data_IF_050528418275
#
_entry.id   IF_050528418275
#
_cell.length_a   1.000
_cell.length_b   1.000
_cell.length_c   1.000
_cell.angle_alpha   90.00
_cell.angle_beta   90.00
_cell.angle_gamma   90.00
#
_symmetry.space_group_name_H-M   'P 1'
#
loop_
_entity.id
_entity.type
_entity.pdbx_description
1 polymer ?
#
# COMPACT_ATOMS: atom_id res chain seq x y z
N UNK A 1 37.10 -85.31 6.60
CA UNK A 1 37.69 -85.10 4.92
C UNK A 1 37.84 -83.89 4.38
N UNK A 2 38.89 -82.95 4.54
CA UNK A 2 38.62 -81.23 4.17
C UNK A 2 38.37 -81.15 2.38
N UNK A 3 38.02 -80.15 1.89
CA UNK A 3 37.63 -80.12 0.60
C UNK A 3 38.58 -79.32 0.53
N UNK A 4 39.43 -79.31 -0.48
CA UNK A 4 40.28 -78.33 -0.90
C UNK A 4 39.99 -76.80 -2.21
N UNK A 5 40.53 -76.07 -1.65
CA UNK A 5 39.74 -74.76 -2.88
C UNK A 5 41.34 -74.23 -3.52
N UNK A 6 40.32 -74.28 -4.99
CA UNK A 6 41.40 -74.16 -5.98
C UNK A 6 41.34 -72.91 -6.02
N UNK A 7 42.76 -71.86 -6.24
CA UNK A 7 42.79 -70.69 -6.41
C UNK A 7 42.70 -70.64 -7.96
N UNK A 8 41.93 -69.69 -8.57
CA UNK A 8 41.79 -69.16 -10.06
C UNK A 8 42.44 -68.04 -10.03
N UNK A 9 43.32 -67.39 -11.15
CA UNK A 9 44.23 -66.21 -11.07
C UNK A 9 42.77 -65.24 -12.03
N UNK A 10 43.08 -63.95 -11.35
CA UNK A 10 42.25 -63.04 -11.96
C UNK A 10 42.92 -62.40 -12.92
N UNK A 11 42.10 -61.78 -14.22
CA UNK A 11 42.95 -60.59 -15.56
C UNK A 11 43.44 -59.73 -14.67
N UNK A 12 43.91 -59.60 -15.25
CA UNK A 12 44.55 -57.74 -15.08
C UNK A 12 44.44 -56.99 -16.05
N UNK A 13 43.62 -55.73 -14.87
CA UNK A 13 42.39 -54.78 -16.30
C UNK A 13 43.08 -53.84 -16.19
N UNK A 14 43.83 -53.29 -17.42
CA UNK A 14 44.39 -52.29 -17.51
C UNK A 14 43.34 -50.73 -17.58
N UNK A 15 43.78 -50.04 -16.42
CA UNK A 15 42.81 -48.69 -16.48
C UNK A 15 44.07 -47.78 -16.91
N UNK A 16 42.89 -47.50 -18.27
CA UNK A 16 43.18 -46.30 -18.77
C UNK A 16 42.74 -44.79 -18.25
N UNK A 17 43.71 -43.97 -17.93
CA UNK A 17 42.81 -42.48 -17.35
C UNK A 17 42.38 -41.46 -17.90
N UNK A 18 40.94 -41.66 -18.30
CA UNK A 18 39.92 -40.67 -19.07
C UNK A 18 40.16 -39.26 -18.27
N UNK A 19 40.98 -38.52 -18.80
CA UNK A 19 40.79 -37.06 -18.25
C UNK A 19 39.10 -36.70 -18.66
N UNK A 20 38.60 -35.96 -17.83
CA UNK A 20 38.04 -35.72 -17.45
C UNK A 20 38.14 -34.10 -17.60
N UNK A 21 37.50 -33.40 -18.66
CA UNK A 21 37.84 -31.85 -19.06
C UNK A 21 36.62 -31.40 -18.48
N UNK A 22 36.40 -30.96 -17.18
CA UNK A 22 34.97 -30.50 -16.64
C UNK A 22 35.13 -28.53 -17.31
N UNK A 23 34.32 -29.19 -18.09
CA UNK A 23 33.81 -27.81 -18.42
C UNK A 23 32.90 -26.76 -17.81
N UNK A 24 33.66 -25.87 -17.20
CA UNK A 24 32.87 -25.60 -16.42
C UNK A 24 31.90 -24.16 -17.02
N UNK A 25 30.76 -24.44 -17.08
CA UNK A 25 29.90 -23.48 -17.44
C UNK A 25 29.31 -22.56 -16.47
N UNK A 26 30.00 -21.18 -16.85
CA UNK A 26 29.65 -20.14 -16.31
C UNK A 26 28.21 -19.64 -16.81
N UNK A 27 27.45 -20.07 -15.94
CA UNK A 27 25.96 -19.51 -15.93
C UNK A 27 26.49 -17.77 -15.82
N UNK A 28 26.24 -17.05 -17.12
CA UNK A 28 25.85 -15.81 -17.16
C UNK A 28 24.82 -15.65 -16.87
N UNK A 29 24.42 -15.13 -15.28
CA UNK A 29 23.06 -14.37 -15.16
C UNK A 29 23.10 -13.48 -16.09
N UNK A 30 21.59 -13.65 -16.99
CA UNK A 30 20.99 -12.73 -17.52
C UNK A 30 20.37 -11.42 -16.50
N UNK A 31 20.60 -10.48 -16.29
CA UNK A 31 19.53 -9.11 -15.53
C UNK A 31 18.09 -9.93 -15.53
N UNK A 32 17.09 -10.50 -14.65
CA UNK A 32 15.88 -10.46 -15.34
C UNK A 32 15.72 -9.16 -15.49
N UNK A 33 14.31 -9.22 -16.72
CA UNK A 33 13.92 -8.23 -17.50
C UNK A 33 13.42 -7.23 -16.01
N UNK A 34 13.71 -6.00 -16.16
CA UNK A 34 12.66 -5.09 -15.43
C UNK A 34 11.49 -5.06 -15.50
N UNK A 35 11.01 -5.39 -14.05
CA UNK A 35 9.32 -6.02 -13.72
C UNK A 35 8.75 -4.80 -12.61
N UNK A 36 7.73 -4.52 -13.78
CA UNK A 36 6.80 -3.75 -13.33
C UNK A 36 6.24 -4.27 -12.38
N UNK A 37 4.75 -3.40 -11.57
CA UNK A 37 4.29 -3.67 -10.72
C UNK A 37 2.82 -2.69 -10.15
N UNK A 38 1.44 -3.03 -10.08
CA UNK A 38 0.77 -1.96 -9.88
C UNK A 38 0.32 -1.64 -9.05
N UNK A 39 0.08 -0.41 -8.34
CA UNK A 39 -0.19 -0.16 -7.18
C UNK A 39 -1.96 0.98 -7.06
N UNK A 40 -2.54 0.39 -6.17
CA UNK A 40 -3.85 0.71 -5.88
C UNK A 40 -3.69 1.22 -4.65
N UNK A 41 -4.32 2.22 -3.94
CA UNK A 41 -4.66 2.36 -2.50
C UNK A 41 -6.22 3.15 -2.42
N UNK A 42 -7.23 2.92 -1.36
CA UNK A 42 -8.39 3.55 -0.67
C UNK A 42 -9.24 3.22 -1.78
N UNK A 43 -9.27 1.92 -1.74
CA UNK A 43 -10.85 1.74 -3.05
C UNK A 43 -12.04 2.17 -2.58
N UNK A 44 -11.93 1.57 -0.99
CA UNK A 44 -13.43 1.96 -0.51
C UNK A 44 -14.68 1.99 -1.31
N UNK A 45 -14.93 0.39 -1.36
CA UNK A 45 -15.69 -0.29 -2.57
C UNK A 45 -17.03 -0.05 -1.73
N UNK A 46 -18.26 0.77 -2.08
CA UNK A 46 -19.25 0.71 -1.86
C UNK A 46 -20.57 -0.22 -2.65
N UNK A 47 -20.62 -1.51 -1.62
CA UNK A 47 -21.53 -2.33 -2.10
C UNK A 47 -22.73 -2.18 -1.99
N UNK A 48 -23.29 -1.04 -1.08
CA UNK A 48 -24.63 -0.70 -0.58
C UNK A 48 -25.27 0.75 -1.49
N UNK A 49 -24.31 0.85 -2.74
CA UNK A 49 -24.76 2.05 -3.40
C UNK A 49 -25.73 1.65 -4.46
N UNK A 50 -26.70 0.34 -4.80
CA UNK A 50 -27.75 0.26 -5.26
C UNK A 50 -28.68 -0.33 -3.97
N UNK A 51 -29.18 0.42 -3.10
CA UNK A 51 -29.73 -0.70 -1.84
C UNK A 51 -30.78 -1.57 -2.13
N UNK A 52 -31.36 -1.98 -3.87
CA UNK A 52 -32.23 -2.86 -3.95
C UNK A 52 -31.34 -3.79 -3.94
N UNK A 53 -30.29 -4.50 -4.03
CA UNK A 53 -29.57 -5.37 -4.28
C UNK A 53 -28.90 -5.79 -2.84
N UNK A 54 -28.76 -5.34 -1.93
CA UNK A 54 -28.32 -5.04 -0.73
C UNK A 54 -28.40 -6.61 -0.54
N UNK A 55 -30.05 -6.64 -0.41
CA UNK A 55 -30.53 -8.39 0.58
C UNK A 55 -29.79 -9.52 -0.38
N UNK A 56 -29.90 -9.72 -1.96
CA UNK A 56 -29.19 -10.13 -2.23
C UNK A 56 -28.09 -10.59 -2.69
N UNK A 57 -26.68 -9.47 -2.22
CA UNK A 57 -25.40 -9.81 -2.15
C UNK A 57 -25.25 -10.96 -0.62
N UNK A 58 -26.12 -9.84 0.37
CA UNK A 58 -26.24 -10.64 1.85
C UNK A 58 -26.56 -12.49 1.89
N UNK A 59 -27.11 -12.54 0.86
CA UNK A 59 -27.81 -14.09 0.93
C UNK A 59 -26.36 -14.74 -0.26
N UNK A 60 -25.89 -14.22 -1.61
CA UNK A 60 -25.25 -14.60 -2.42
C UNK A 60 -23.40 -14.89 -1.74
N UNK A 61 -22.89 -16.17 -2.20
CA UNK A 61 -21.66 -15.87 -2.02
C UNK A 61 -20.85 -15.05 -3.09
N UNK A 62 -19.81 -14.55 -2.76
CA UNK A 62 -19.04 -13.12 -3.09
C UNK A 62 -19.17 -13.05 -4.81
N UNK A 63 -18.44 -14.51 -5.25
CA UNK A 63 -18.48 -15.22 -6.77
C UNK A 63 -19.35 -14.79 -7.36
N UNK A 64 -21.06 -14.66 -6.83
CA UNK A 64 -22.07 -14.22 -7.42
C UNK A 64 -22.08 -12.78 -7.66
N UNK A 65 -21.49 -12.32 -6.87
CA UNK A 65 -21.71 -10.80 -6.76
C UNK A 65 -21.64 -9.46 -8.55
N UNK A 66 -20.75 -10.49 -9.48
CA UNK A 66 -20.32 -9.58 -10.26
C UNK A 66 -21.86 -9.77 -11.38
N UNK A 67 -22.61 -10.79 -11.01
CA UNK A 67 -24.02 -10.52 -12.32
C UNK A 67 -25.00 -9.89 -11.22
N UNK A 68 -24.92 -9.76 -9.78
CA UNK A 68 -25.78 -9.12 -9.08
C UNK A 68 -25.96 -7.95 -9.67
N UNK A 69 -24.57 -7.19 -8.83
CA UNK A 69 -24.14 -5.95 -9.16
C UNK A 69 -23.92 -4.98 -10.97
N UNK A 70 -23.99 -6.04 -11.47
CA UNK A 70 -23.72 -5.58 -13.39
C UNK A 70 -25.47 -5.39 -13.81
N UNK A 71 -26.65 -6.08 -12.67
CA UNK A 71 -28.13 -5.98 -12.89
C UNK A 71 -28.82 -4.77 -12.48
N UNK A 72 -27.91 -4.02 -11.82
CA UNK A 72 -28.09 -2.73 -10.70
C UNK A 72 -28.17 -1.41 -11.66
N UNK A 73 -28.12 -0.60 -10.81
CA UNK A 73 -28.04 0.93 -11.28
C UNK A 73 -27.57 1.55 -11.24
N UNK A 74 -26.46 1.29 -10.28
CA UNK A 74 -25.20 1.98 -9.85
C UNK A 74 -24.39 2.57 -10.66
N UNK A 75 -24.17 4.14 -10.67
CA UNK A 75 -23.55 4.61 -11.74
C UNK A 75 -21.72 4.66 -10.91
N UNK A 76 -21.20 5.65 -11.95
CA UNK A 76 -19.87 6.31 -11.52
C UNK A 76 -20.21 7.63 -10.32
N UNK A 77 -19.42 7.48 -9.04
CA UNK A 77 -20.14 8.26 -7.84
C UNK A 77 -19.20 9.71 -8.04
N UNK A 78 -20.19 10.26 -7.45
CA UNK A 78 -19.87 12.00 -7.79
C UNK A 78 -18.63 12.10 -6.61
N UNK A 79 -17.97 12.84 -6.98
CA UNK A 79 -16.37 14.02 -5.95
C UNK A 79 -17.78 13.61 -4.34
N UNK A 80 -16.68 13.60 -3.39
CA UNK A 80 -17.23 13.37 -1.84
C UNK A 80 -18.04 11.86 -1.80
N UNK A 81 -18.05 10.74 -2.74
CA UNK A 81 -18.37 10.02 -2.73
C UNK A 81 -17.55 8.52 -2.60
N UNK A 82 -17.98 7.13 -2.08
CA UNK A 82 -17.11 6.37 -2.28
C UNK A 82 -17.37 5.49 -3.41
N UNK A 83 -16.35 4.43 -3.58
CA UNK A 83 -16.15 3.54 -4.92
C UNK A 83 -17.48 2.34 -5.24
N UNK A 84 -18.16 3.20 -6.56
CA UNK A 84 -19.01 2.05 -6.73
C UNK A 84 -18.39 0.92 -7.67
N UNK A 85 -19.69 0.04 -7.73
CA UNK A 85 -18.98 -1.17 -9.12
C UNK A 85 -18.24 -0.42 -10.34
N UNK A 86 -19.12 0.40 -11.12
CA UNK A 86 -18.89 1.08 -12.02
C UNK A 86 -17.42 1.94 -12.37
N UNK A 87 -16.97 2.45 -11.09
CA UNK A 87 -15.80 3.01 -10.55
C UNK A 87 -14.99 2.00 -10.28
N UNK A 88 -15.04 0.63 -9.37
CA UNK A 88 -14.52 -0.10 -9.27
C UNK A 88 -13.99 -1.41 -10.27
N UNK A 89 -14.79 -1.26 -11.34
CA UNK A 89 -14.32 -2.14 -12.68
C UNK A 89 -13.80 -1.55 -13.49
N UNK A 90 -13.85 -0.22 -13.83
CA UNK A 90 -13.44 0.89 -14.92
C UNK A 90 -11.70 0.84 -14.45
N UNK A 91 -11.37 1.17 -13.12
CA UNK A 91 -9.86 1.21 -12.38
C UNK A 91 -9.34 -0.45 -12.58
N UNK A 92 -10.05 -1.00 -12.12
CA UNK A 92 -9.37 -2.61 -12.56
C UNK A 92 -9.07 -2.83 -13.94
N UNK A 93 -9.70 -2.32 -15.30
CA UNK A 93 -10.02 -2.93 -16.38
C UNK A 93 -8.91 -1.94 -16.95
N UNK A 94 -8.32 -0.36 -16.30
CA UNK A 94 -7.59 0.65 -17.21
C UNK A 94 -6.54 0.18 -16.69
N UNK A 95 -6.04 -0.41 -15.02
CA UNK A 95 -4.98 -0.58 -14.50
C UNK A 95 -4.18 -2.03 -15.34
N UNK A 96 -5.34 -2.80 -15.26
CA UNK A 96 -4.71 -4.31 -16.20
C UNK A 96 -3.99 -3.93 -17.61
N UNK A 97 -5.10 -3.22 -18.11
CA UNK A 97 -4.60 -2.95 -19.49
C UNK A 97 -3.30 -2.12 -19.68
N UNK A 98 -3.07 -1.08 -18.74
CA UNK A 98 -2.01 0.13 -18.87
C UNK A 98 -0.65 -0.89 -18.65
N UNK A 99 -0.61 -2.35 -17.65
CA UNK A 99 0.26 -2.72 -17.23
C UNK A 99 0.00 -4.03 -17.24
N UNK A 100 -0.79 -5.08 -18.56
CA UNK A 100 -0.74 -6.74 -18.48
C UNK A 100 0.29 -7.42 -17.68
N UNK A 101 1.35 -7.19 -17.62
CA UNK A 101 2.79 -7.59 -17.27
C UNK A 101 3.15 -7.52 -16.21
N UNK A 102 2.50 -6.49 -15.16
CA UNK A 102 3.23 -6.67 -13.74
C UNK A 102 3.02 -7.32 -12.93
N UNK A 103 4.37 -7.59 -12.04
CA UNK A 103 4.69 -9.07 -11.78
C UNK A 103 3.97 -9.39 -10.39
N UNK A 104 3.29 -8.44 -9.78
CA UNK A 104 2.71 -8.24 -8.43
C UNK A 104 1.79 -6.69 -8.38
N UNK A 105 0.84 -6.83 -7.83
CA UNK A 105 -0.04 -5.73 -7.63
C UNK A 105 0.18 -5.37 -5.26
N UNK A 106 0.50 -3.89 -5.61
CA UNK A 106 -0.12 -3.55 -3.93
C UNK A 106 -1.10 -2.75 -3.96
N UNK A 107 -2.05 -2.98 -3.22
CA UNK A 107 -2.97 -2.24 -2.68
C UNK A 107 -2.94 -2.17 -1.03
N UNK A 108 -2.70 -1.17 -0.85
CA UNK A 108 -2.44 0.21 0.63
C UNK A 108 -3.54 -0.10 1.50
N UNK A 109 -4.72 -0.73 1.72
CA UNK A 109 -5.54 -0.38 2.17
C UNK A 109 -7.23 0.12 1.95
N UNK A 110 -7.97 0.45 2.95
CA UNK A 110 -9.11 0.56 2.75
C UNK A 110 -9.84 0.01 1.48
N UNK A 111 -10.07 -0.82 1.55
CA UNK A 111 -11.04 -1.53 0.73
C UNK A 111 -12.49 -1.68 0.53
N UNK A 112 -12.75 -1.03 1.96
CA UNK A 112 -14.87 -1.08 1.66
C UNK A 112 -14.52 0.75 2.59
N UNK A 113 -16.51 0.60 1.85
CA UNK A 113 -17.27 2.07 2.33
C UNK A 113 -16.59 2.68 3.75
N UNK A 114 -16.55 3.86 3.35
CA UNK A 114 -16.61 4.72 5.12
C UNK A 114 -17.63 4.49 5.39
N UNK A 115 -18.03 4.12 6.59
CA UNK A 115 -19.43 4.39 7.41
C UNK A 115 -20.45 2.73 7.08
N UNK A 116 -19.41 1.81 6.64
CA UNK A 116 -20.11 0.86 6.30
C UNK A 116 -21.31 0.25 6.98
N UNK A 117 -21.42 0.39 8.55
CA UNK A 117 -22.26 -0.37 9.32
C UNK A 117 -23.36 0.63 9.73
N UNK A 118 -23.34 2.01 9.88
CA UNK A 118 -24.59 2.56 9.21
C UNK A 118 -24.90 2.70 8.21
N UNK A 119 -24.53 2.65 6.89
CA UNK A 119 -24.77 2.46 6.28
C UNK A 119 -25.60 0.99 5.61
N UNK A 120 -25.02 0.15 6.03
CA UNK A 120 -25.69 -1.31 5.93
C UNK A 120 -26.74 -1.45 6.99
N UNK A 121 -27.08 -0.72 8.17
CA UNK A 121 -28.24 -0.73 8.91
C UNK A 121 -29.87 -0.02 8.43
N UNK A 122 -28.93 0.80 7.27
CA UNK A 122 -30.13 1.66 6.53
C UNK A 122 -30.65 1.23 6.01
N UNK A 123 -30.29 -0.22 5.28
CA UNK A 123 -30.78 -0.56 3.59
C UNK A 123 -30.91 -2.40 3.82
N UNK A 124 -29.95 -2.49 4.68
CA UNK A 124 -30.46 -3.99 4.50
C UNK A 124 -31.35 -4.43 5.50
N UNK A 125 -32.49 -5.46 5.33
CA UNK A 125 -33.35 -5.95 5.79
C UNK A 125 -33.03 -6.66 7.09
N UNK A 126 -32.13 -7.94 7.23
CA UNK A 126 -31.13 -8.02 8.50
C UNK A 126 -30.16 -7.79 8.19
N UNK A 127 -29.96 -6.37 9.52
CA UNK A 127 -29.17 -5.56 10.20
C UNK A 127 -28.50 -5.85 11.27
N UNK A 128 -28.47 -7.49 11.97
CA UNK A 128 -28.05 -7.48 13.23
C UNK A 128 -26.47 -7.83 13.16
N UNK A 129 -25.87 -8.09 13.77
CA UNK A 129 -24.12 -7.90 13.93
C UNK A 129 -23.66 -9.15 13.49
N UNK A 130 -24.57 -10.33 13.30
CA UNK A 130 -23.88 -11.49 12.69
C UNK A 130 -24.40 -11.41 11.01
N UNK A 131 -25.35 -10.62 10.70
CA UNK A 131 -25.47 -10.31 9.23
C UNK A 131 -24.61 -9.54 8.88
N UNK A 132 -24.22 -8.20 9.77
CA UNK A 132 -23.06 -7.85 9.11
C UNK A 132 -21.85 -7.86 9.22
N UNK A 133 -21.33 -8.63 10.26
CA UNK A 133 -20.32 -9.65 10.23
C UNK A 133 -20.03 -10.36 9.25
N UNK A 134 -20.99 -11.15 8.71
CA UNK A 134 -21.03 -11.81 7.42
C UNK A 134 -20.83 -10.76 6.26
N UNK A 135 -21.96 -9.63 5.98
CA UNK A 135 -21.60 -8.65 4.64
C UNK A 135 -20.21 -8.39 4.64
N UNK A 136 -19.32 -7.43 5.89
CA UNK A 136 -17.92 -7.14 5.77
C UNK A 136 -16.68 -8.31 5.05
N UNK A 137 -16.82 -9.44 5.88
CA UNK A 137 -16.48 -10.98 5.08
C UNK A 137 -16.45 -11.37 3.88
N UNK A 138 -18.03 -11.00 3.55
CA UNK A 138 -17.77 -11.63 1.94
C UNK A 138 -17.89 -10.10 0.81
N UNK A 139 -17.67 -9.12 1.55
CA UNK A 139 -17.08 -7.58 0.99
C UNK A 139 -15.98 -7.24 0.26
N UNK A 140 -14.89 -8.16 1.71
CA UNK A 140 -13.68 -8.63 1.24
C UNK A 140 -13.10 -9.38 0.65
N UNK A 141 -13.71 -10.50 0.46
CA UNK A 141 -13.56 -11.49 0.07
C UNK A 141 -13.47 -11.13 -1.51
N UNK A 142 -14.82 -10.69 -2.13
CA UNK A 142 -15.24 -9.87 -2.94
C UNK A 142 -14.35 -8.71 -3.62
N UNK A 143 -14.07 -8.03 -3.42
CA UNK A 143 -12.71 -7.12 -3.42
C UNK A 143 -11.49 -8.25 -3.65
N UNK A 144 -11.35 -9.08 -3.13
CA UNK A 144 -10.13 -9.63 -3.01
C UNK A 144 -9.99 -10.95 -4.29
N UNK A 145 -11.39 -11.55 -4.77
CA UNK A 145 -11.68 -11.95 -6.03
C UNK A 145 -11.49 -11.40 -7.14
N UNK A 146 -11.56 -10.24 -7.62
CA UNK A 146 -11.63 -9.04 -8.51
C UNK A 146 -10.36 -9.11 -8.64
N UNK A 147 -9.59 -9.05 -7.72
CA UNK A 147 -8.28 -8.65 -7.92
C UNK A 147 -7.42 -9.79 -8.74
N UNK A 148 -7.57 -11.36 -8.12
CA UNK A 148 -7.09 -12.46 -8.39
C UNK A 148 -7.78 -13.00 -9.64
N UNK A 149 -9.24 -12.08 -10.23
CA UNK A 149 -9.42 -12.35 -11.69
C UNK A 149 -8.65 -11.50 -12.58
N UNK A 150 -8.17 -10.06 -12.00
CA UNK A 150 -7.64 -9.17 -13.06
C UNK A 150 -5.96 -9.87 -13.02
N UNK A 151 -5.99 -10.32 -12.16
CA UNK A 151 -4.16 -10.97 -12.06
C UNK A 151 -3.77 -12.35 -11.84
N UNK A 152 -4.10 -13.13 -12.54
CA UNK A 152 -4.09 -14.52 -12.97
C UNK A 152 -2.59 -15.04 -12.98
N UNK A 153 -2.35 -15.47 -12.03
CA UNK A 153 -1.00 -16.22 -11.37
C UNK A 153 -0.05 -15.39 -11.09
N UNK A 154 -0.28 -14.05 -10.67
CA UNK A 154 0.39 -12.99 -9.88
C UNK A 154 0.13 -12.69 -8.56
N UNK A 155 0.94 -12.35 -7.51
CA UNK A 155 0.73 -12.17 -6.30
C UNK A 155 0.00 -11.00 -6.47
N UNK A 156 -1.06 -10.43 -5.05
CA UNK A 156 -1.47 -9.61 -4.88
C UNK A 156 -1.45 -9.03 -3.01
N UNK A 157 -0.38 -7.84 -2.96
CA UNK A 157 -0.16 -7.84 -1.74
C UNK A 157 -0.84 -6.88 -0.86
N UNK A 158 -2.00 -7.08 -0.35
CA UNK A 158 -3.21 -6.26 0.77
C UNK A 158 -2.36 -6.31 2.03
N UNK A 159 -2.50 -4.70 2.80
CA UNK A 159 -2.98 -4.06 3.79
C UNK A 159 -3.96 -4.03 4.15
N UNK A 160 -4.65 -4.25 5.56
CA UNK A 160 -5.68 -3.39 5.65
C UNK A 160 -5.63 -1.95 6.25
N UNK A 161 -6.84 -1.93 6.12
CA UNK A 161 -7.00 -0.37 6.54
C UNK A 161 -7.73 -0.06 7.24
N UNK A 162 -8.25 0.79 8.21
CA UNK A 162 -8.85 1.27 9.17
C UNK A 162 -10.41 1.57 9.18
N UNK A 163 -11.04 0.90 7.42
CA UNK A 163 -12.72 0.84 7.40
C UNK A 163 -12.56 -0.74 6.99
N UNK A 164 -11.94 -1.37 6.90
CA UNK A 164 -12.05 -2.88 6.45
C UNK A 164 -12.02 -4.15 7.66
N UNK A 165 -12.59 -3.78 8.90
CA UNK A 165 -12.77 -4.42 9.79
C UNK A 165 -14.48 -4.48 10.16
N UNK A 166 -14.46 -5.85 10.54
CA UNK A 166 -16.43 -6.21 10.64
C UNK A 166 -16.29 -5.01 12.10
N UNK A 167 -15.87 -4.61 12.98
CA UNK A 167 -15.70 -4.09 13.98
C UNK A 167 -15.82 -2.73 13.90
N UNK A 168 -15.48 -2.15 12.92
CA UNK A 168 -15.90 -1.05 12.55
C UNK A 168 -14.83 -0.24 12.32
N UNK A 169 -14.39 1.34 11.86
CA UNK A 169 -13.74 2.58 11.71
C UNK A 169 -12.83 2.22 12.73
N UNK A 170 -11.53 1.88 12.45
CA UNK A 170 -9.81 1.86 13.22
C UNK A 170 -10.42 1.08 14.75
N UNK A 171 -10.67 -0.14 14.25
CA UNK A 171 -11.37 -1.13 15.56
C UNK A 171 -11.06 -3.07 14.88
N UNK A 172 -9.89 -2.81 14.17
CA UNK A 172 -9.74 -4.24 14.38
C UNK A 172 -9.56 -5.02 15.59
N UNK A 173 -9.72 -6.45 15.74
CA UNK A 173 -9.33 -7.39 16.95
C UNK A 173 -8.26 -8.37 16.48
N UNK A 174 -7.27 -7.78 17.70
CA UNK A 174 -6.02 -9.01 17.22
C UNK A 174 -6.55 -10.40 17.35
N UNK A 175 -6.34 -11.65 16.81
CA UNK A 175 -6.81 -12.74 17.11
C UNK A 175 -8.70 -13.04 16.64
N UNK A 176 -8.58 -11.93 15.87
CA UNK A 176 -10.68 -11.93 16.47
C UNK A 176 -11.03 -12.38 14.86
N UNK A 177 -12.35 -12.97 14.62
CA UNK A 177 -12.74 -13.31 13.80
C UNK A 177 -12.45 -12.96 12.21
N UNK A 178 -12.90 -12.09 12.27
CA UNK A 178 -12.68 -11.11 10.74
C UNK A 178 -10.44 -11.78 10.42
N UNK A 179 -9.46 -11.43 11.34
CA UNK A 179 -8.46 -11.94 10.56
C UNK A 179 -8.39 -13.20 10.46
N UNK A 180 -9.12 -14.27 11.55
CA UNK A 180 -9.07 -15.63 10.79
C UNK A 180 -9.64 -15.58 9.38
N UNK A 181 -11.07 -15.57 9.39
CA UNK A 181 -11.78 -15.87 8.47
C UNK A 181 -11.39 -15.19 6.72
N UNK A 182 -10.46 -13.97 7.06
CA UNK A 182 -10.28 -13.89 5.94
C UNK A 182 -8.58 -13.95 5.41
N UNK A 183 -7.88 -14.58 6.53
CA UNK A 183 -6.65 -14.95 6.37
C UNK A 183 -6.30 -15.74 5.13
N UNK A 184 -7.22 -17.49 4.76
CA UNK A 184 -7.09 -17.66 3.72
C UNK A 184 -7.15 -17.10 2.47
N UNK A 185 -7.85 -16.00 1.57
CA UNK A 185 -7.99 -15.18 0.70
C UNK A 185 -7.14 -14.11 0.61
N UNK A 186 -6.55 -13.38 1.71
CA UNK A 186 -5.29 -13.09 1.59
C UNK A 186 -4.01 -13.58 1.81
N UNK A 187 -3.92 -14.41 2.24
CA UNK A 187 -2.64 -15.69 1.72
C UNK A 187 -2.93 -16.52 0.56
N UNK A 188 -3.90 -17.07 -0.24
CA UNK A 188 -4.14 -17.23 -1.79
C UNK A 188 -3.90 -15.85 -2.35
N UNK A 189 -4.01 -14.76 -1.79
CA UNK A 189 -3.86 -13.78 -2.89
C UNK A 189 -2.04 -13.24 -3.09
N UNK A 190 -1.71 -13.25 -1.55
CA UNK A 190 -0.06 -12.93 -2.19
C UNK A 190 0.80 -13.95 -2.06
N UNK A 191 -0.05 -15.39 -2.59
CA UNK A 191 0.54 -16.55 -2.63
C UNK A 191 1.67 -17.56 -1.52
N UNK A 192 1.04 -16.89 -0.54
CA UNK A 192 1.60 -17.54 0.92
C UNK A 192 0.80 -19.29 0.86
N UNK A 193 1.82 -19.88 1.48
CA UNK A 193 1.61 -21.38 2.05
C UNK A 193 0.92 -21.14 3.17
N UNK A 194 -0.28 -22.34 2.97
CA UNK A 194 -1.28 -22.31 3.94
C UNK A 194 -1.29 -21.97 5.61
N UNK A 195 0.36 -21.88 5.69
CA UNK A 195 0.49 -21.77 7.15
C UNK A 195 1.02 -20.56 7.94
N UNK A 196 1.02 -19.61 7.26
CA UNK A 196 0.74 -18.15 7.44
C UNK A 196 0.12 -17.51 8.73
N UNK A 197 0.53 -17.95 10.29
CA UNK A 197 -0.31 -17.65 10.80
C UNK A 197 -0.51 -16.03 11.11
N UNK A 198 0.82 -15.24 11.03
CA UNK A 198 0.80 -14.14 11.49
C UNK A 198 -0.25 -13.21 10.97
N UNK A 199 -0.94 -13.54 9.93
CA UNK A 199 -2.15 -12.50 9.55
C UNK A 199 -3.61 -12.47 10.29
N UNK A 200 -3.63 -14.13 10.31
CA UNK A 200 -4.60 -14.53 11.13
C UNK A 200 -4.85 -13.63 12.85
N UNK A 201 -3.50 -13.64 13.22
CA UNK A 201 -3.19 -13.23 14.52
C UNK A 201 -3.25 -11.61 14.78
N UNK A 202 -2.06 -10.90 13.68
CA UNK A 202 -1.92 -9.52 13.61
C UNK A 202 -2.42 -8.64 12.43
N UNK A 203 -3.41 -9.46 11.19
CA UNK A 203 -3.73 -9.03 10.05
C UNK A 203 -2.09 -8.41 9.56
N UNK A 204 -1.38 -9.27 9.44
CA UNK A 204 0.05 -8.78 9.24
C UNK A 204 0.90 -10.31 8.52
N UNK A 205 1.86 -10.02 7.51
CA UNK A 205 2.24 -11.12 6.45
C UNK A 205 3.79 -10.64 6.20
N UNK A 206 4.28 -11.84 5.56
CA UNK A 206 6.24 -11.60 4.94
C UNK A 206 5.79 -12.96 4.30
N UNK A 207 5.88 -11.87 3.12
CA UNK A 207 6.16 -12.69 1.83
C UNK A 207 7.31 -12.49 0.75
N UNK A 208 7.85 -13.32 -0.07
CA UNK A 208 8.97 -13.62 -1.10
C UNK A 208 8.27 -12.19 -2.04
N UNK A 209 9.34 -10.97 -2.55
CA UNK A 209 8.97 -10.20 -3.64
C UNK A 209 9.47 -11.10 -5.07
N UNK A 210 8.16 -10.92 -5.63
CA UNK A 210 8.38 -11.86 -6.41
C UNK A 210 9.59 -11.26 -7.76
N UNK A 211 9.37 -9.79 -7.82
CA UNK A 211 10.54 -9.18 -8.58
C UNK A 211 12.07 -9.25 -8.00
N UNK A 212 12.24 -9.83 -7.04
CA UNK A 212 13.67 -10.12 -6.81
C UNK A 212 13.86 -10.51 -5.45
N UNK A 213 14.11 -11.70 -5.51
CA UNK A 213 14.16 -13.21 -4.77
C UNK A 213 15.10 -12.41 -3.80
N UNK A 214 16.05 -11.66 -3.49
CA UNK A 214 16.70 -11.21 -2.11
C UNK A 214 16.09 -10.20 -1.38
N UNK A 215 14.91 -10.43 -1.91
CA UNK A 215 13.91 -9.30 -1.25
C UNK A 215 12.47 -9.59 -0.51
N UNK A 216 12.16 -9.23 0.33
CA UNK A 216 10.90 -9.43 1.30
C UNK A 216 10.01 -8.18 1.23
N UNK A 217 9.04 -8.40 1.22
CA UNK A 217 7.67 -7.43 1.42
C UNK A 217 6.72 -8.21 2.56
N UNK A 218 7.28 -7.17 3.68
CA UNK A 218 6.19 -7.02 5.24
C UNK A 218 5.43 -6.22 4.84
N UNK A 219 3.93 -6.89 4.93
CA UNK A 219 3.04 -5.96 5.23
C UNK A 219 2.07 -5.97 6.62
N UNK A 220 1.64 -4.65 6.81
CA UNK A 220 2.20 -4.36 8.52
C UNK A 220 0.21 -3.80 8.67
N UNK A 221 -0.65 -4.39 9.65
CA UNK A 221 -1.81 -3.36 9.96
C UNK A 221 -1.50 -2.99 11.08
N UNK A 222 -1.16 -1.14 10.13
CA UNK A 222 -0.44 -0.12 10.68
C UNK A 222 -1.73 0.41 11.53
N UNK A 223 -3.20 -0.01 11.67
CA UNK A 223 -4.07 0.55 12.36
C UNK A 223 -3.80 0.34 13.72
N UNK A 224 -3.08 -0.38 14.30
CA UNK A 224 -3.05 -0.62 15.29
C UNK A 224 -2.06 0.36 16.15
N UNK A 225 -1.14 1.12 15.37
CA UNK A 225 -0.23 2.11 15.37
C UNK A 225 -1.17 3.53 15.87
N UNK A 226 -2.42 3.70 15.34
CA UNK A 226 -3.49 4.52 15.13
C UNK A 226 -3.27 5.35 16.65
N UNK A 227 -3.86 6.59 17.20
CA UNK A 227 -4.31 7.24 18.58
C UNK A 227 -5.72 6.95 18.33
N UNK A 228 -6.58 6.51 17.10
CA UNK A 228 -7.96 6.29 16.99
C UNK A 228 -8.41 4.86 17.47
N UNK A 229 -7.12 3.82 17.49
CA UNK A 229 -7.22 2.51 17.72
C UNK A 229 -8.31 2.55 18.41
N UNK A 230 -9.40 1.63 18.55
CA UNK A 230 -9.97 0.88 19.53
C UNK A 230 -10.50 -0.16 19.05
N UNK A 231 -9.90 -1.61 20.66
CA UNK A 231 -10.39 -2.84 20.43
C UNK A 231 -11.99 -2.82 20.53
N UNK A 232 -13.04 -2.54 19.73
CA UNK A 232 -14.41 -2.67 20.15
C UNK A 232 -15.21 -4.23 20.17
N UNK A 233 -14.43 -5.11 19.33
CA UNK A 233 -15.16 -6.33 19.42
C UNK A 233 -14.52 -7.25 20.11
N UNK A 234 -13.36 -6.52 20.69
CA UNK A 234 -12.85 -7.79 21.82
C UNK A 234 -12.52 -7.04 23.20
N UNK A 235 -12.40 -8.45 23.88
CA UNK A 235 -12.11 -7.87 25.64
C UNK A 235 -10.43 -7.81 25.42
N UNK A 236 -9.81 -7.26 24.16
CA UNK A 236 -8.47 -7.71 23.96
C UNK A 236 -7.68 -6.69 24.21
N UNK A 237 -6.45 -6.58 24.64
CA UNK A 237 -5.46 -5.55 25.04
C UNK A 237 -5.32 -4.86 24.66
N UNK A 238 -4.26 -3.19 24.91
CA UNK A 238 -4.66 -2.06 24.29
C UNK A 238 -2.95 -2.51 23.64
N UNK A 239 -2.20 -3.24 23.47
CA UNK A 239 -0.95 -4.20 23.50
C UNK A 239 -0.65 -4.66 21.76
N UNK A 240 -1.68 -4.01 20.87
CA UNK A 240 -1.31 -4.68 19.35
C UNK A 240 -0.51 -4.16 18.88
N UNK A 241 -0.07 -3.08 18.71
CA UNK A 241 0.72 -1.80 18.24
C UNK A 241 2.52 -2.33 18.84
N UNK A 242 2.46 -2.72 20.26
CA UNK A 242 3.59 -3.39 21.11
C UNK A 242 3.81 -4.74 19.99
N UNK A 243 3.25 -5.81 20.47
CA UNK A 243 2.75 -6.87 19.62
C UNK A 243 3.54 -6.59 17.97
N UNK A 244 3.07 -6.32 17.50
CA UNK A 244 3.16 -6.07 16.05
C UNK A 244 4.45 -5.46 16.01
N UNK A 245 5.15 -4.14 16.60
CA UNK A 245 6.46 -3.93 16.90
C UNK A 245 7.79 -4.70 16.97
N UNK A 246 7.19 -6.03 17.86
CA UNK A 246 8.49 -6.84 18.34
C UNK A 246 8.08 -7.54 17.04
N UNK A 247 7.31 -8.35 16.50
CA UNK A 247 6.82 -9.51 15.57
C UNK A 247 7.78 -8.54 14.48
N UNK A 248 7.86 -7.03 13.58
CA UNK A 248 8.31 -7.20 12.80
C UNK A 248 10.02 -6.84 13.34
N UNK A 249 10.22 -6.34 14.60
CA UNK A 249 11.71 -6.50 14.82
C UNK A 249 12.29 -7.96 14.69
N UNK A 250 11.42 -9.00 14.78
CA UNK A 250 11.85 -10.30 14.54
C UNK A 250 12.27 -11.12 12.73
N UNK A 251 11.19 -10.13 12.21
CA UNK A 251 11.11 -10.32 11.01
C UNK A 251 12.42 -9.58 10.26
N UNK A 252 12.95 -8.47 10.69
CA UNK A 252 13.85 -7.53 9.97
C UNK A 252 15.03 -8.47 10.85
N UNK A 253 15.58 -9.31 11.77
CA UNK A 253 16.36 -9.44 12.36
C UNK A 253 16.96 -11.14 11.50
N UNK A 254 15.45 -11.49 10.81
CA UNK A 254 15.76 -12.66 10.20
C UNK A 254 15.84 -12.83 8.72
N UNK A 255 14.95 -11.31 8.13
CA UNK A 255 16.14 -10.74 6.85
C UNK A 255 17.37 -10.14 6.87
N UNK A 256 17.50 -9.82 7.87
CA UNK A 256 19.02 -9.29 7.91
C UNK A 256 19.82 -10.71 8.23
N UNK A 257 19.76 -12.34 8.76
CA UNK A 257 20.82 -13.13 8.50
C UNK A 257 20.64 -13.57 7.23
N UNK A 258 19.42 -13.49 6.64
CA UNK A 258 19.73 -14.04 5.30
C UNK A 258 19.66 -12.67 4.36
N UNK A 259 20.26 -12.13 4.64
CA UNK A 259 21.19 -11.07 4.03
C UNK A 259 19.79 -10.44 2.91
N UNK A 260 18.87 -10.18 3.16
CA UNK A 260 18.01 -9.76 2.31
C UNK A 260 17.29 -8.49 3.28
N UNK A 261 16.77 -7.87 1.61
CA UNK A 261 16.24 -6.35 2.16
C UNK A 261 14.51 -6.34 2.13
N UNK A 262 13.81 -6.07 2.71
CA UNK A 262 12.74 -5.45 3.04
C UNK A 262 11.63 -4.59 2.35
N UNK A 263 10.75 -4.70 1.64
CA UNK A 263 9.84 -3.71 1.97
C UNK A 263 8.65 -3.67 2.95
N UNK A 264 8.14 -2.59 3.29
CA UNK A 264 6.91 -2.54 4.11
C UNK A 264 6.00 -1.81 3.38
N UNK A 265 4.54 -2.33 3.50
CA UNK A 265 3.48 -2.04 2.66
C UNK A 265 2.67 -2.08 4.55
N UNK A 266 1.89 -0.68 3.86
CA UNK A 266 0.89 -0.68 5.20
C UNK A 266 -0.14 0.25 4.95
N UNK A 267 -1.06 0.34 5.68
CA UNK A 267 -1.99 1.62 5.19
C UNK A 267 -1.80 2.75 5.66
N UNK A 268 -2.18 3.10 6.85
CA UNK A 268 -1.76 4.33 7.73
C UNK A 268 -0.50 4.97 8.04
N UNK A 269 -0.19 6.10 6.90
CA UNK A 269 1.48 6.40 7.40
C UNK A 269 1.77 6.84 8.45
N UNK A 270 3.49 6.84 9.10
CA UNK A 270 3.88 7.58 10.10
C UNK A 270 3.63 9.15 9.73
N UNK A 271 3.56 9.78 10.84
CA UNK A 271 3.77 11.40 10.95
C UNK A 271 2.53 11.76 11.17
N UNK A 272 3.03 13.37 11.06
CA UNK A 272 1.56 14.30 10.75
C UNK A 272 0.36 13.89 9.86
N UNK A 273 -0.78 14.17 10.59
CA UNK A 273 -1.93 14.55 9.99
C UNK A 273 -2.17 15.96 10.06
N UNK A 274 -1.71 16.59 8.45
CA UNK A 274 -1.81 17.64 8.16
C UNK A 274 -3.27 18.03 8.18
N UNK A 275 -4.59 17.08 7.46
CA UNK A 275 -5.51 18.00 7.57
C UNK A 275 -6.22 17.57 8.66
N UNK A 276 -5.95 16.78 9.92
CA UNK A 276 -6.50 17.21 10.80
C UNK A 276 -5.98 18.35 11.62
N UNK A 277 -4.34 18.32 11.83
CA UNK A 277 -3.74 19.34 12.24
C UNK A 277 -4.37 21.01 11.88
N UNK A 278 -4.48 21.17 10.45
CA UNK A 278 -5.01 22.49 10.32
C UNK A 278 -6.77 22.66 10.25
N UNK A 279 -7.17 21.58 10.77
CA UNK A 279 -8.34 21.68 11.17
C UNK A 279 -8.60 21.88 12.78
N UNK A 280 -7.53 21.59 13.66
CA UNK A 280 -7.53 21.61 15.15
C UNK A 280 -8.22 23.01 15.54
N UNK A 281 -9.32 22.50 16.40
CA UNK A 281 -10.18 23.58 17.08
C UNK A 281 -9.30 24.45 17.65
N UNK A 282 -7.96 23.84 18.47
CA UNK A 282 -7.15 24.83 19.39
C UNK A 282 -5.83 24.96 18.41
N UNK A 283 -5.63 26.11 18.32
CA UNK A 283 -4.53 26.85 18.12
C UNK A 283 -3.13 26.19 17.95
N UNK A 284 -2.27 25.65 17.15
CA UNK A 284 -1.01 25.14 17.93
C UNK A 284 -0.74 23.81 17.87
N UNK A 285 -2.40 23.08 18.19
CA UNK A 285 -2.59 21.46 18.20
C UNK A 285 -1.75 20.94 16.96
N UNK A 286 -1.04 19.52 17.28
CA UNK A 286 -0.49 18.77 16.03
C UNK A 286 -1.00 17.54 16.46
N UNK A 287 -1.89 17.55 14.91
CA UNK A 287 -2.15 15.61 15.31
C UNK A 287 -1.53 14.70 14.45
N UNK A 288 -1.29 14.08 15.40
CA UNK A 288 -0.14 12.62 14.85
C UNK A 288 -1.39 11.10 13.70
N UNK A 289 -0.89 10.67 12.98
CA UNK A 289 -1.34 9.69 12.55
C UNK A 289 -1.02 8.06 13.15
N UNK A 290 0.09 8.37 14.02
CA UNK A 290 0.82 6.78 14.76
C UNK A 290 0.87 8.17 16.45
N UNK A 291 0.49 6.68 17.14
CA UNK A 291 1.21 7.21 18.89
C UNK A 291 2.27 7.61 18.30
N UNK A 292 2.70 8.19 19.48
CA UNK A 292 4.29 9.15 19.37
C UNK A 292 5.12 7.89 19.90
N UNK A 293 4.66 6.96 20.91
CA UNK A 293 5.41 5.87 21.28
C UNK A 293 5.97 4.99 20.18
N UNK A 294 4.71 4.45 19.26
CA UNK A 294 5.34 3.45 18.34
C UNK A 294 5.67 3.86 17.36
N UNK A 295 5.36 5.41 17.01
CA UNK A 295 6.37 6.44 15.63
C UNK A 295 7.80 6.31 15.91
N UNK A 296 8.14 6.39 17.92
CA UNK A 296 9.54 6.43 18.07
C UNK A 296 10.24 4.84 17.61
N UNK A 297 9.39 4.05 18.35
CA UNK A 297 10.31 2.47 18.39
C UNK A 297 10.21 2.09 16.76
N UNK A 298 8.85 2.19 16.05
CA UNK A 298 9.51 2.28 14.78
C UNK A 298 10.51 2.76 13.96
N UNK A 299 10.64 3.93 14.06
CA UNK A 299 11.70 4.68 13.55
C UNK A 299 13.20 4.39 14.63
N UNK A 300 13.03 3.55 15.66
CA UNK A 300 14.20 3.24 16.26
C UNK A 300 14.71 1.55 15.56
N UNK A 301 13.55 0.96 15.32
CA UNK A 301 13.34 -0.60 14.51
C UNK A 301 14.28 -0.11 12.78
N UNK A 302 13.83 1.39 12.36
CA UNK A 302 14.30 1.25 10.88
C UNK A 302 16.24 1.99 11.28
N UNK A 303 16.67 2.27 11.94
CA UNK A 303 17.73 2.79 12.32
C UNK A 303 18.66 1.55 12.79
N UNK A 304 18.14 0.46 13.33
CA UNK A 304 18.62 -0.21 14.26
C UNK A 304 18.93 -1.69 12.84
N UNK A 305 18.40 -1.48 11.71
CA UNK A 305 18.16 -2.11 10.37
C UNK A 305 18.39 -1.46 9.47
N UNK A 306 19.33 -0.18 9.04
CA UNK A 306 19.38 0.41 7.89
C UNK A 306 20.12 0.00 6.79
N UNK A 307 20.10 -1.28 6.61
CA UNK A 307 21.11 -2.26 5.07
C UNK A 307 20.03 -2.47 5.04
N UNK A 308 18.69 -3.12 5.85
CA UNK A 308 18.10 -4.23 5.79
C UNK A 308 16.22 -3.65 5.05
N UNK A 309 15.91 -2.43 5.65
CA UNK A 309 14.66 -1.95 5.36
C UNK A 309 15.02 -0.79 4.10
N UNK A 310 13.86 -1.43 2.96
CA UNK A 310 13.90 -0.17 2.03
C UNK A 310 12.83 0.58 1.96
N UNK A 311 11.85 0.37 0.44
CA UNK A 311 11.38 1.19 0.54
C UNK A 311 9.63 1.03 1.12
N UNK A 312 9.13 1.98 1.50
CA UNK A 312 7.81 1.41 2.56
C UNK A 312 6.78 2.21 1.51
N UNK A 313 5.29 1.36 1.23
CA UNK A 313 4.07 2.18 0.65
C UNK A 313 3.08 2.31 1.86
N UNK A 314 2.65 3.21 1.63
CA UNK A 314 1.26 3.88 2.48
C UNK A 314 0.06 4.43 1.43
N UNK A 315 -1.39 4.04 2.01
CA UNK A 315 -2.67 5.25 1.69
C UNK A 315 -2.78 5.93 3.01
N UNK A 316 -4.20 6.00 3.14
CA UNK A 316 -4.93 6.59 3.99
C UNK A 316 -5.33 7.84 3.94
N UNK A 317 -4.34 8.73 3.82
CA UNK A 317 -4.56 10.21 3.47
C UNK A 317 -5.15 10.92 1.97
N UNK A 318 -5.37 9.71 1.15
CA UNK A 318 -6.18 10.01 -0.36
C UNK A 318 -5.18 10.77 -1.41
N UNK A 319 -4.03 11.26 -0.92
CA UNK A 319 -3.16 12.19 -2.28
C UNK A 319 -1.92 11.43 -2.20
N UNK A 320 -1.51 11.76 -3.56
CA UNK A 320 -0.13 11.47 -3.85
C UNK A 320 0.91 12.61 -3.21
N UNK A 321 1.65 11.87 -1.97
CA UNK A 321 2.69 12.12 -0.80
C UNK A 321 3.86 11.13 -0.45
N UNK A 322 4.44 11.93 0.16
CA UNK A 322 5.70 10.81 0.65
C UNK A 322 6.13 11.24 2.22
N UNK A 323 6.53 10.68 2.87
CA UNK A 323 7.40 10.82 4.29
C UNK A 323 8.53 10.57 3.90
N UNK A 324 9.74 11.78 4.96
CA UNK A 324 11.03 11.44 4.95
C UNK A 324 10.93 11.13 6.27
N UNK A 325 11.14 9.78 6.67
CA UNK A 325 11.31 9.44 8.24
C UNK A 325 12.54 9.32 8.99
N UNK A 326 13.53 10.54 8.15
CA UNK A 326 14.87 10.78 9.50
C UNK A 326 14.49 11.87 8.86
N UNK A 327 13.73 13.07 8.75
CA UNK A 327 13.76 14.40 7.78
C UNK A 327 14.79 14.08 6.42
N UNK A 328 15.07 15.54 6.07
CA UNK A 328 16.06 15.88 5.15
C UNK A 328 17.38 15.12 4.46
N UNK A 329 17.37 14.05 5.43
CA UNK A 329 18.75 12.88 5.33
C UNK A 329 18.28 11.97 3.81
N UNK A 330 19.48 12.07 3.49
CA UNK A 330 19.44 11.43 1.53
C UNK A 330 19.27 10.14 2.17
N UNK A 331 19.91 9.22 3.24
CA UNK A 331 19.95 7.96 3.37
C UNK A 331 18.42 7.44 3.98
N UNK A 332 17.70 8.20 4.80
CA UNK A 332 16.99 7.86 5.47
C UNK A 332 16.03 7.05 5.00
N UNK A 333 15.33 6.09 5.50
CA UNK A 333 14.11 5.40 5.16
C UNK A 333 12.51 6.33 4.49
N UNK A 334 12.31 6.06 3.34
CA UNK A 334 11.11 7.48 3.13
C UNK A 334 9.41 6.50 3.12
N UNK A 335 8.65 6.90 2.79
CA UNK A 335 7.78 6.54 2.47
C UNK A 335 6.97 6.97 0.96
N UNK A 336 6.62 6.33 0.23
CA UNK A 336 5.87 6.47 -0.86
C UNK A 336 4.06 6.59 -0.74
N UNK A 337 3.54 7.68 -0.48
CA UNK A 337 1.86 7.50 -0.24
C UNK A 337 1.18 7.07 -1.07
N UNK A 338 0.34 6.53 -1.94
CA UNK A 338 -0.43 6.71 -3.03
C UNK A 338 -2.16 7.33 -2.79
N UNK A 339 -2.25 8.15 -3.84
CA UNK A 339 -3.82 8.23 -3.26
C UNK A 339 -4.74 7.43 -4.25
N UNK A 340 -5.95 7.73 -3.84
CA UNK A 340 -7.54 6.77 -3.76
C UNK A 340 -7.56 6.50 -4.87
N UNK A 341 -8.24 5.51 -4.96
CA UNK A 341 -9.34 5.36 -5.77
C UNK A 341 -10.77 5.85 -5.47
N UNK A 342 -11.58 5.61 -4.44
CA UNK A 342 -12.37 6.82 -3.81
C UNK A 342 -12.09 7.84 -4.15
N UNK A 343 -13.30 9.11 -4.79
CA UNK A 343 -13.27 10.59 -5.04
C UNK A 343 -13.85 10.93 -3.33
N UNK A 344 -13.92 10.27 -2.27
CA UNK A 344 -14.77 10.84 -1.57
C UNK A 344 -14.11 12.07 -0.76
N UNK A 345 -12.55 12.41 -0.64
CA UNK A 345 -11.87 13.29 -0.52
C UNK A 345 -12.33 14.62 -1.53
N UNK A 346 -12.95 14.18 -2.57
CA UNK A 346 -12.77 15.52 -3.97
C UNK A 346 -11.81 15.15 -4.83
N UNK A 347 -10.23 14.39 -4.89
CA UNK A 347 -9.69 13.90 -5.33
C UNK A 347 -10.22 13.41 -6.65
N UNK A 348 -9.46 12.91 -7.95
CA UNK A 348 -9.65 11.99 -9.00
C UNK A 348 -9.41 10.97 -8.50
N UNK A 349 -9.64 9.79 -9.10
CA UNK A 349 -9.85 8.41 -8.74
C UNK A 349 -8.28 8.57 -9.68
N UNK A 350 -7.32 7.53 -8.94
CA UNK A 350 -6.26 7.27 -9.38
C UNK A 350 -5.81 5.82 -9.60
N UNK A 351 -4.73 5.17 -10.36
CA UNK A 351 -3.93 4.05 -9.55
C UNK A 351 -2.66 4.55 -10.38
N UNK A 352 -1.39 3.37 -10.04
CA UNK A 352 0.11 3.74 -9.87
C UNK A 352 0.62 2.32 -11.34
N UNK A 353 1.72 2.52 -12.13
CA UNK A 353 2.72 1.62 -12.13
C UNK A 353 3.64 2.39 -11.83
N UNK A 354 4.84 1.06 -11.05
CA UNK A 354 6.12 1.54 -10.44
C UNK A 354 7.10 0.61 -10.95
N UNK A 355 7.98 0.96 -11.63
CA UNK A 355 9.01 0.44 -12.42
C UNK A 355 9.99 -0.19 -11.63
N UNK A 356 10.62 -1.34 -12.02
CA UNK A 356 12.01 -1.47 -11.31
C UNK A 356 13.48 -0.93 -12.65
N UNK A 357 14.20 -0.94 -12.11
CA UNK A 357 15.68 -1.16 -12.60
C UNK A 357 16.01 -3.01 -12.74
N UNK A 358 16.79 -3.31 -14.21
CA UNK A 358 17.48 -4.87 -13.64
C UNK A 358 18.32 -5.05 -12.33
N UNK A 359 18.34 -4.48 -11.52
CA UNK A 359 18.51 -4.94 -10.02
C UNK A 359 17.61 -5.26 -8.96
N UNK A 360 16.16 -4.66 -9.41
CA UNK A 360 15.26 -4.56 -8.60
C UNK A 360 14.70 -3.59 -7.45
N UNK A 361 15.82 -2.51 -8.46
CA UNK A 361 15.58 -0.92 -7.23
C UNK A 361 14.29 -0.24 -8.01
N UNK A 362 14.06 0.59 -7.05
CA UNK A 362 13.25 1.33 -7.86
C UNK A 362 13.29 2.51 -8.53
N UNK A 363 13.17 2.41 -9.94
CA UNK A 363 13.29 3.20 -10.83
C UNK A 363 12.35 4.77 -11.23
N UNK A 364 11.15 4.42 -11.19
CA UNK A 364 9.90 5.53 -11.83
C UNK A 364 8.83 5.03 -10.67
N UNK A 365 7.90 5.95 -11.08
CA UNK A 365 6.67 6.21 -10.71
C UNK A 365 5.90 6.58 -12.26
N UNK A 366 4.32 5.83 -12.16
CA UNK A 366 3.69 6.80 -13.31
C UNK A 366 2.25 6.98 -12.38
N UNK A 367 1.70 8.03 -12.51
CA UNK A 367 0.14 7.84 -11.76
C UNK A 367 -0.68 8.34 -13.11
N UNK A 368 -1.68 7.53 -12.95
CA UNK A 368 -2.77 7.37 -14.20
C UNK A 368 -3.84 8.24 -13.18
N UNK A 369 -5.07 9.29 -13.86
CA UNK A 369 -6.10 9.52 -13.03
C UNK A 369 -7.27 9.56 -14.45
N UNK A 370 -8.29 9.43 -13.74
CA UNK A 370 -9.72 9.03 -14.26
C UNK A 370 -10.16 11.14 -14.04
N UNK A 371 -10.00 11.31 -15.60
CA UNK A 371 -10.14 13.16 -15.74
C UNK A 371 -11.31 13.38 -16.03
N UNK A 372 -12.51 12.46 -16.18
CA UNK A 372 -14.00 13.07 -16.15
C UNK A 372 -15.07 11.75 -15.50
N UNK A 373 -14.58 12.28 -13.82
CA UNK A 373 -15.56 11.48 -13.41
C UNK A 373 -17.26 11.58 -13.28
N UNK A 374 -17.43 13.31 -13.85
CA UNK A 374 -18.54 13.81 -13.48
C UNK A 374 -19.72 13.13 -14.73
N UNK A 375 -18.93 13.47 -15.76
CA UNK A 375 -19.09 13.17 -17.08
C UNK A 375 -19.29 11.61 -17.38
N UNK A 376 -18.63 10.70 -16.70
CA UNK A 376 -18.50 9.10 -16.54
C UNK A 376 -19.97 8.93 -15.75
N UNK A 377 -20.07 9.72 -14.08
CA UNK A 377 -21.77 9.67 -13.48
C UNK A 377 -22.32 9.97 -14.66
N UNK A 378 -22.50 10.70 -15.53
CA UNK A 378 -23.46 11.12 -16.84
C UNK A 378 -24.03 10.35 -17.67
N UNK A 379 -22.90 8.54 -17.96
CA UNK A 379 -22.97 7.79 -18.89
C UNK A 379 -21.89 7.74 -20.03
N UNK A 380 -20.88 8.75 -19.98
CA UNK A 380 -19.85 8.61 -21.01
C UNK A 380 -18.79 7.74 -20.46
N UNK A 381 -18.01 7.55 -21.58
CA UNK A 381 -17.03 6.52 -20.90
C UNK A 381 -15.78 7.11 -20.48
N UNK A 382 -15.11 6.63 -19.25
CA UNK A 382 -14.48 6.83 -17.99
C UNK A 382 -13.12 6.88 -18.90
N UNK A 383 -12.29 8.24 -18.72
CA UNK A 383 -11.16 8.81 -19.51
C UNK A 383 -9.94 8.66 -18.52
N UNK A 384 -8.77 7.23 -18.37
CA UNK A 384 -8.00 7.27 -17.76
C UNK A 384 -6.81 7.97 -18.53
N UNK A 385 -6.11 8.82 -17.92
CA UNK A 385 -5.07 9.24 -18.76
C UNK A 385 -3.81 9.64 -17.81
N UNK A 386 -2.78 9.83 -18.79
CA UNK A 386 -1.05 9.69 -17.63
C UNK A 386 -1.71 11.32 -17.25
N UNK A 387 -1.00 11.09 -16.12
CA UNK A 387 -0.77 12.62 -15.19
C UNK A 387 0.33 12.53 -14.93
N UNK A 388 1.60 12.05 -14.74
CA UNK A 388 3.00 11.99 -14.75
C UNK A 388 4.22 10.98 -14.48
N UNK A 389 5.18 11.40 -14.91
CA UNK A 389 6.19 10.29 -14.81
C UNK A 389 7.28 11.01 -13.22
N UNK A 390 7.43 10.19 -12.30
CA UNK A 390 8.05 10.94 -11.36
C UNK A 390 9.49 11.23 -11.42
N UNK A 391 10.29 10.48 -12.71
CA UNK A 391 11.75 10.33 -13.00
C UNK A 391 11.98 12.06 -13.95
N UNK A 392 10.63 11.81 -14.91
CA UNK A 392 10.92 12.82 -15.54
C UNK A 392 9.76 14.48 -15.12
N UNK A 393 9.17 14.51 -14.30
CA UNK A 393 8.85 15.23 -13.78
C UNK A 393 9.63 16.30 -12.65
N UNK A 394 10.42 15.37 -12.38
CA UNK A 394 11.05 16.10 -11.00
C UNK A 394 12.84 16.19 -11.43
N UNK A 395 13.04 15.06 -12.62
CA UNK A 395 14.38 15.25 -13.30
C UNK A 395 15.30 14.79 -12.48
N UNK A 396 14.72 13.59 -11.56
CA UNK A 396 15.43 12.70 -10.74
C UNK A 396 16.18 11.29 -11.51
N UNK A 397 16.76 10.21 -10.84
CA UNK A 397 17.07 9.13 -11.64
C UNK A 397 16.45 7.87 -11.23
N UNK A 398 16.13 7.75 -9.93
CA UNK A 398 15.53 6.83 -9.06
C UNK A 398 14.26 7.49 -8.36
N UNK A 399 13.84 6.14 -7.58
CA UNK A 399 13.17 6.73 -6.54
C UNK A 399 13.77 6.22 -5.55
N UNK A 400 14.40 7.49 -4.40
CA UNK A 400 14.65 7.06 -3.36
C UNK A 400 14.89 8.15 -1.91
N UNK A 401 15.35 8.37 -1.48
CA UNK A 401 15.17 8.76 -0.17
C UNK A 401 16.27 10.16 -0.83
N UNK A 402 16.85 9.98 -0.94
CA UNK A 402 17.71 11.17 -1.97
C UNK A 402 17.37 12.43 -2.78
N UNK A 403 16.48 11.36 -3.99
CA UNK A 403 15.30 11.51 -4.72
C UNK A 403 14.07 12.73 -3.99
N UNK A 404 13.50 12.26 -3.00
CA UNK A 404 12.26 12.78 -2.32
C UNK A 404 12.92 14.20 -1.33
N UNK A 405 14.13 13.50 -0.78
CA UNK A 405 14.74 14.75 -0.46
C UNK A 405 14.90 15.94 -1.26
N UNK A 406 15.62 15.66 -2.01
CA UNK A 406 15.17 16.70 -3.10
C UNK A 406 14.51 17.87 -3.69
N UNK A 407 13.28 17.11 -3.76
CA UNK A 407 12.37 17.10 -4.12
C UNK A 407 11.60 18.36 -2.72
N UNK A 408 11.88 18.05 -1.93
CA UNK A 408 10.75 18.44 -0.68
C UNK A 408 11.97 19.49 -0.41
N UNK A 409 13.24 20.12 -0.58
CA UNK A 409 13.78 21.13 -0.43
C UNK A 409 13.78 22.02 -1.45
N UNK A 410 13.55 21.26 -2.81
CA UNK A 410 13.01 22.58 -3.66
C UNK A 410 11.37 23.25 -3.58
N UNK A 411 10.38 22.50 -3.12
CA UNK A 411 9.15 22.76 -2.44
C UNK A 411 9.76 23.55 -1.68
N UNK A 412 10.39 23.70 -0.44
CA UNK A 412 10.58 24.40 0.79
C UNK A 412 11.38 25.44 0.27
N UNK A 413 11.84 25.73 -1.13
CA UNK A 413 13.05 26.87 -1.10
C UNK A 413 12.54 27.69 -2.37
N UNK A 414 11.23 27.30 -2.40
CA UNK A 414 10.23 27.51 -4.28
C UNK A 414 10.33 29.20 -4.61
N UNK A 415 11.66 29.07 -5.63
CA UNK A 415 12.20 29.91 -6.39
C UNK A 415 11.90 29.18 -7.75
N UNK A 416 11.24 28.40 -7.90
CA UNK A 416 10.42 27.67 -8.98
C UNK A 416 9.49 27.48 -9.09
N UNK A 417 8.51 26.96 -9.87
CA UNK A 417 7.25 26.41 -10.23
C UNK A 417 6.87 24.92 -9.23
N UNK A 418 7.64 24.55 -8.49
CA UNK A 418 7.85 23.13 -7.91
C UNK A 418 6.32 23.38 -7.23
N UNK A 419 6.62 24.29 -6.08
CA UNK A 419 5.11 23.75 -4.96
C UNK A 419 4.00 23.53 -5.90
N UNK A 420 3.77 24.72 -6.57
CA UNK A 420 2.33 24.75 -7.23
C UNK A 420 2.73 23.74 -7.98
N UNK A 421 3.06 22.80 -8.57
CA UNK A 421 3.41 21.65 -9.73
C UNK A 421 2.76 20.59 -8.70
N UNK A 422 3.44 20.38 -7.81
CA UNK A 422 3.74 19.48 -6.55
C UNK A 422 2.00 19.25 -5.85
N UNK A 423 1.14 20.43 -5.44
CA UNK A 423 -0.05 20.77 -5.46
C UNK A 423 -1.07 20.22 -6.10
N UNK A 424 -0.61 20.20 -7.21
CA UNK A 424 -1.77 20.04 -8.34
C UNK A 424 -1.66 18.12 -8.13
N UNK A 425 0.02 17.96 -8.14
CA UNK A 425 0.25 16.22 -8.16
C UNK A 425 -0.54 15.67 -7.21
N UNK A 426 -0.42 16.05 -5.90
CA UNK A 426 -1.03 15.78 -4.30
C UNK A 426 -2.47 16.09 -4.38
N UNK A 427 -2.89 16.70 -5.29
CA UNK A 427 -4.57 17.00 -5.58
C UNK A 427 -5.03 16.22 -6.86
N UNK A 428 -4.27 14.98 -6.82
CA UNK A 428 -4.46 14.25 -8.18
C UNK A 428 -4.93 15.12 -9.45
N UNK A 429 -4.57 16.34 -9.77
CA UNK A 429 -4.94 17.04 -10.35
C UNK A 429 -6.25 17.58 -10.69
N UNK A 430 -6.89 17.35 -9.27
CA UNK A 430 -8.71 18.07 -8.69
C UNK A 430 -8.05 19.19 -7.49
N UNK A 431 -7.50 20.48 -7.92
CA UNK A 431 -7.32 20.92 -6.49
C UNK A 431 -8.52 21.85 -6.08
N UNK A 432 -9.06 21.72 -4.32
CA UNK A 432 -10.57 22.17 -4.13
C UNK A 432 -9.49 23.89 -4.03
N UNK A 433 -10.59 24.47 -4.29
CA UNK A 433 -10.30 26.22 -4.40
C UNK A 433 -9.36 26.21 -2.72
N UNK A 434 -10.01 26.36 -1.80
CA UNK A 434 -9.49 26.74 -0.25
C UNK A 434 -7.91 26.11 -0.55
N UNK A 435 -7.28 25.15 -0.95
CA UNK A 435 -6.07 24.71 -1.18
C UNK A 435 -5.11 25.30 -1.82
N UNK A 436 -5.51 27.10 -1.35
CA UNK A 436 -4.21 27.95 -1.52
C UNK A 436 -2.61 27.56 -1.55
N UNK A 437 -1.45 28.03 -2.10
CA UNK A 437 -0.17 27.56 -1.74
C UNK A 437 -0.07 27.65 0.02
N UNK A 438 -0.76 28.97 0.19
CA UNK A 438 -0.31 29.24 1.93
C UNK A 438 -0.90 28.36 1.95
N UNK A 439 -1.94 27.80 2.44
CA UNK A 439 -2.63 26.85 2.98
C UNK A 439 -2.16 25.09 2.46
N UNK A 440 -1.18 25.12 1.39
CA UNK A 440 -0.47 23.80 1.18
C UNK A 440 0.84 23.56 1.89
N UNK A 441 1.25 24.64 2.79
CA UNK A 441 2.44 24.87 3.56
C UNK A 441 2.40 23.82 4.31
N UNK A 442 1.07 23.84 5.32
CA UNK A 442 0.85 22.91 6.20
C UNK A 442 0.85 21.39 5.78
N UNK A 443 0.49 20.81 4.20
CA UNK A 443 0.52 19.66 4.02
C UNK A 443 2.02 19.57 3.72
N UNK A 444 2.96 20.12 3.00
CA UNK A 444 4.45 20.04 2.35
C UNK A 444 5.13 19.65 3.87
N UNK A 445 5.24 20.26 4.68
CA UNK A 445 5.77 20.06 6.31
C UNK A 445 5.67 19.06 6.47
N UNK A 446 4.45 18.53 6.17
CA UNK A 446 4.29 16.87 6.93
C UNK A 446 4.98 15.74 5.98
N UNK A 447 5.21 16.14 4.87
CA UNK A 447 6.06 15.62 4.41
C UNK A 447 7.79 14.92 4.21
N UNK A 448 7.88 16.47 4.95
CA UNK A 448 9.87 16.25 5.74
C UNK A 448 9.99 16.26 7.07
N UNK A 449 8.70 16.33 7.98
CA UNK A 449 8.89 16.04 9.41
C UNK A 449 7.72 15.14 10.30
N UNK A 450 8.53 14.65 10.97
CA UNK A 450 7.99 13.65 11.54
C UNK A 450 7.57 13.84 13.44
N UNK A 451 8.21 14.86 13.52
CA UNK A 451 8.15 15.46 14.86
C UNK A 451 7.29 16.76 14.81
N UNK A 452 6.46 17.03 15.79
CA UNK A 452 5.46 18.21 15.93
C UNK A 452 6.07 18.86 15.96
N UNK A 453 7.72 19.43 16.77
CA UNK A 453 7.81 20.89 17.25
C UNK A 453 8.81 21.13 15.71
N UNK A 454 9.25 19.98 15.04
CA UNK A 454 10.18 20.39 13.84
C UNK A 454 8.50 20.79 12.49
N UNK A 455 8.21 19.86 12.65
CA UNK A 455 6.72 20.42 12.01
C UNK A 455 6.10 21.98 12.39
N UNK A 456 6.04 22.22 13.39
CA UNK A 456 5.31 23.42 13.37
C UNK A 456 6.33 24.50 13.40
N UNK A 457 7.70 24.28 13.55
CA UNK A 457 8.94 25.42 12.77
C UNK A 457 8.51 25.52 11.61
N UNK A 458 8.59 24.34 10.48
CA UNK A 458 8.20 24.74 9.45
C UNK A 458 7.11 25.08 9.19
N UNK A 459 5.76 24.92 9.27
CA UNK A 459 4.76 25.60 9.24
C UNK A 459 4.85 27.78 9.43
N UNK A 460 5.35 27.59 10.25
CA UNK A 460 6.05 28.85 10.63
C UNK A 460 6.81 29.97 10.09
N UNK A 461 7.65 29.02 9.52
CA UNK A 461 8.77 29.85 8.74
C UNK A 461 8.13 30.79 7.57
N UNK A 462 8.40 32.45 7.73
CA UNK A 462 8.33 32.91 6.99
C UNK A 462 9.12 32.98 5.66
N UNK A 463 8.42 32.94 4.73
CA UNK A 463 9.39 33.29 3.30
C UNK A 463 9.83 34.95 3.43
N UNK A 464 11.45 34.32 3.17
CA UNK A 464 12.15 35.48 3.59
C UNK A 464 12.12 36.77 1.79
N UNK A 465 11.00 37.51 2.18
CA UNK A 465 10.70 37.93 0.47
C UNK A 465 12.55 38.51 0.17
N UNK A 466 12.67 38.40 -0.67
CA UNK A 466 13.29 38.57 -2.05
C UNK A 466 12.76 39.71 -2.24
N UNK A 467 13.22 40.77 -1.83
CA UNK A 467 12.98 42.64 -1.82
C UNK A 467 13.81 41.95 -3.40
N UNK A 468 12.73 42.27 -4.11
CA UNK A 468 13.08 42.41 -5.93
C UNK A 468 14.40 44.07 -5.90
N UNK A 469 15.22 43.82 -5.83
CA UNK A 469 16.36 45.25 -5.93
C UNK A 469 15.91 45.04 -7.51
N UNK A 470 15.20 45.92 -7.62
CA UNK A 470 14.83 46.96 -9.04
C UNK A 470 16.04 48.02 -8.92
N UNK A 471 17.10 47.69 -9.50
CA UNK A 471 17.88 48.93 -10.04
C UNK A 471 18.01 48.87 -11.07
#
# INVERSE_FOLDING_TARGET
MPWQTRNLPLPKTNFAASALVGFAFLAVAFPAPAADFLWLSDIHFDPLADSALVDKLAEAEPAQWVDILASGTAKFPAYGRDTTWPLFTSVLQASTKTDPKAAFTLVTGDLLVHHFREQFNAVATDHDDAAFRNFVRKSVEFVALQFKQRSPGRPVFLSLGNNDDECGDYATQPDGPFLQDTAKVVGELAGLPRESDSYAHLGSYNAPNPANTHERIIVLNSVFFSPRYADRCGQGGTDAGEKLLAWLGTQLAAAKAQKQKVWLVYHIPPGIDAYATSHAKVAGTVTLLWKETYLKEFLGLLNQFPQVVGPNFAGHIHVDDFRLLGGALKTSPFVMIGSAVSPITGQNPTFRTVSLDGHGALKDQTTYVLTNLTEAGQGSQPLWKFEYDFDKEWKVKALNAASYSSLFSRIMNSTDDTASRWRQIYATSHVPTALTLDAFRAFYCASGFMAAADYQACVERKETSHAKTTN
#
